data_IF_541796680155
#
_entry.id   IF_541796680155
#
_cell.length_a   1.000
_cell.length_b   1.000
_cell.length_c   1.000
_cell.angle_alpha   90.00
_cell.angle_beta   90.00
_cell.angle_gamma   90.00
#
_symmetry.space_group_name_H-M   'P 1'
#
loop_
_entity.id
_entity.type
_entity.pdbx_description
1 polymer ?
#
# COMPACT_ATOMS: atom_id res chain seq x y z
N UNK A 1 -0.43 8.98 -15.66
CA UNK A 1 -1.58 8.49 -14.30
C UNK A 1 -2.65 9.57 -14.07
N UNK A 2 -3.77 9.58 -14.21
CA UNK A 2 -4.67 10.83 -13.76
C UNK A 2 -4.57 11.68 -12.38
N UNK A 3 -4.99 13.00 -12.42
CA UNK A 3 -4.42 13.88 -11.47
C UNK A 3 -4.84 13.33 -10.71
N UNK A 4 -4.77 13.55 -9.30
CA UNK A 4 -5.59 13.64 -7.52
C UNK A 4 -5.95 14.69 -7.67
N UNK A 5 -7.08 14.49 -6.81
CA UNK A 5 -7.67 15.65 -6.75
C UNK A 5 -8.00 15.64 -5.30
N UNK A 6 -8.77 16.76 -4.65
CA UNK A 6 -9.09 16.88 -2.89
C UNK A 6 -10.18 15.23 -2.98
N UNK A 7 -10.76 15.64 -3.89
CA UNK A 7 -12.66 14.49 -3.99
C UNK A 7 -11.34 12.34 -3.47
N UNK A 8 -9.95 12.28 -4.14
CA UNK A 8 -9.19 11.54 -4.06
C UNK A 8 -8.83 11.05 -2.49
N UNK A 9 -8.36 12.24 -1.82
CA UNK A 9 -7.91 12.08 -0.82
C UNK A 9 -8.62 11.66 0.56
N UNK A 10 -7.70 11.12 1.30
CA UNK A 10 -9.20 10.56 2.39
C UNK A 10 -9.63 9.14 3.01
N UNK A 11 -10.58 9.14 3.61
CA UNK A 11 -11.04 7.79 3.59
C UNK A 11 -12.17 8.04 3.01
N UNK A 12 -12.44 6.59 1.66
CA UNK A 12 -13.24 6.59 1.58
C UNK A 12 -14.29 5.20 1.49
N UNK A 13 -15.31 4.91 1.82
CA UNK A 13 -15.93 3.91 1.44
C UNK A 13 -16.34 3.38 0.21
N UNK A 14 -16.35 2.24 0.20
CA UNK A 14 -16.59 1.43 -1.40
C UNK A 14 -17.50 0.70 -1.14
N UNK A 15 -17.57 0.17 -0.26
CA UNK A 15 -18.88 -1.14 0.14
C UNK A 15 -19.29 -1.17 1.97
N UNK A 16 -20.32 -0.82 2.05
CA UNK A 16 -20.76 -0.96 3.54
C UNK A 16 -20.61 -2.24 3.73
N UNK A 17 -20.94 -2.27 5.09
CA UNK A 17 -21.43 -4.00 5.97
C UNK A 17 -22.81 -3.55 5.38
N UNK A 18 -23.07 -4.81 4.83
CA UNK A 18 -24.79 -5.58 5.23
C UNK A 18 -24.90 -5.31 6.00
N UNK A 19 -26.36 -5.23 6.52
CA UNK A 19 -27.60 -4.55 7.35
C UNK A 19 -27.48 -6.11 8.31
N UNK A 20 -27.57 -6.84 7.73
CA UNK A 20 -27.94 -8.62 8.63
C UNK A 20 -27.15 -8.97 9.22
N UNK A 21 -25.42 -8.56 9.02
CA UNK A 21 -24.14 -8.69 9.06
C UNK A 21 -23.39 -8.77 10.87
N UNK A 22 -24.08 -9.50 11.87
CA UNK A 22 -23.98 -10.09 12.99
C UNK A 22 -22.80 -9.61 13.13
N UNK A 23 -21.05 -9.43 12.70
CA UNK A 23 -20.04 -9.00 12.99
C UNK A 23 -19.46 -8.30 11.20
N UNK A 24 -18.60 -7.36 11.50
CA UNK A 24 -18.28 -6.15 10.32
C UNK A 24 -17.06 -6.30 10.75
N UNK A 25 -15.93 -6.31 9.82
CA UNK A 25 -14.31 -6.41 9.72
C UNK A 25 -14.65 -5.11 9.01
N UNK A 26 -13.37 -3.86 8.83
CA UNK A 26 -13.19 -2.55 8.60
C UNK A 26 -12.03 -3.46 7.20
N UNK A 27 -11.94 -3.23 5.89
CA UNK A 27 -10.98 -3.39 5.45
C UNK A 27 -10.13 -2.05 5.11
N UNK A 28 -9.21 -1.74 4.93
CA UNK A 28 -8.72 -0.21 4.59
C UNK A 28 -7.41 -0.71 3.35
N UNK A 29 -7.57 0.02 2.11
CA UNK A 29 -7.15 -0.36 1.09
C UNK A 29 -6.03 1.01 1.18
N UNK A 30 -4.63 1.22 0.91
CA UNK A 30 -3.79 1.98 1.01
C UNK A 30 -2.48 1.92 -0.01
N UNK A 31 -3.18 2.92 -1.02
CA UNK A 31 -1.90 3.21 -2.28
C UNK A 31 -0.52 3.46 -2.20
N UNK A 32 0.00 3.20 -3.62
CA UNK A 32 1.84 3.45 -3.41
C UNK A 32 1.99 4.92 -3.84
N UNK A 33 3.54 5.35 -3.65
CA UNK A 33 3.57 6.82 -3.56
C UNK A 33 3.38 6.55 -5.48
N UNK A 34 3.04 7.72 -6.14
CA UNK A 34 3.02 8.18 -7.70
C UNK A 34 1.80 7.67 -8.24
N UNK A 35 0.86 6.60 -7.40
CA UNK A 35 -0.49 5.57 -8.20
C UNK A 35 -1.32 6.61 -7.34
N UNK A 36 -2.50 6.84 -8.30
CA UNK A 36 -4.26 6.79 -7.79
C UNK A 36 -4.85 5.90 -6.70
N UNK A 37 -5.29 6.64 -6.00
CA UNK A 37 -5.99 5.41 -5.01
C UNK A 37 -7.04 4.86 -5.56
N UNK A 38 -8.12 4.73 -6.53
CA UNK A 38 -9.10 4.13 -7.26
C UNK A 38 -8.27 3.01 -8.31
N UNK A 39 -7.22 3.64 -9.19
CA UNK A 39 -6.56 2.85 -9.79
C UNK A 39 -5.84 1.84 -9.43
N UNK A 40 -5.02 2.08 -8.22
CA UNK A 40 -4.10 1.56 -7.54
C UNK A 40 -4.84 -0.54 -7.61
N UNK A 41 -6.10 -0.29 -7.96
CA UNK A 41 -6.72 -2.01 -7.09
C UNK A 41 -7.92 -1.98 -8.29
N UNK A 42 -7.16 -1.50 -9.49
CA UNK A 42 -7.86 -2.19 -11.02
C UNK A 42 -7.14 -3.09 -11.75
N UNK A 43 -7.64 -3.80 -11.69
CA UNK A 43 -7.64 -5.43 -12.72
C UNK A 43 -7.74 -5.54 -13.96
N UNK A 44 -7.05 -5.51 -15.53
CA UNK A 44 -7.54 -6.05 -16.32
C UNK A 44 -7.74 -7.31 -16.27
N UNK A 45 -9.65 -7.17 -17.06
CA UNK A 45 -10.11 -8.46 -16.74
C UNK A 45 -10.62 -9.02 -18.78
N UNK A 46 -10.26 -7.76 -19.19
CA UNK A 46 -10.34 -8.15 -20.99
C UNK A 46 -9.09 -8.90 -21.76
N UNK A 47 -9.26 -8.45 -22.98
CA UNK A 47 -7.63 -9.12 -23.50
C UNK A 47 -6.29 -7.91 -23.38
N UNK A 48 -5.55 -7.66 -24.24
CA UNK A 48 -4.19 -6.81 -24.61
C UNK A 48 -5.05 -5.65 -25.55
N UNK A 49 -5.76 -6.35 -26.51
CA UNK A 49 -6.19 -5.86 -27.57
C UNK A 49 -7.96 -5.21 -27.12
N UNK A 50 -8.51 -5.48 -26.36
CA UNK A 50 -9.64 -4.72 -25.54
C UNK A 50 -9.67 -5.12 -24.15
N UNK A 51 -8.96 -3.92 -23.72
CA UNK A 51 -8.93 -4.07 -22.07
C UNK A 51 -10.28 -3.68 -21.16
N UNK A 52 -10.52 -4.09 -19.93
CA UNK A 52 -11.05 -4.14 -19.35
C UNK A 52 -11.08 -3.92 -17.87
N UNK A 53 -11.06 -3.12 -17.00
CA UNK A 53 -10.44 -2.77 -15.89
C UNK A 53 -11.92 -2.55 -15.05
N UNK A 54 -11.26 -3.53 -14.11
CA UNK A 54 -12.00 -4.03 -12.99
C UNK A 54 -11.32 -3.40 -11.85
N UNK A 55 -11.84 -2.31 -10.75
CA UNK A 55 -11.75 -1.98 -9.24
C UNK A 55 -11.90 -3.58 -8.52
N UNK A 56 -11.07 -4.35 -7.88
CA UNK A 56 -11.55 -5.51 -7.51
C UNK A 56 -11.92 -5.16 -5.62
N UNK A 57 -11.29 -4.18 -5.32
CA UNK A 57 -11.97 -4.10 -3.93
C UNK A 57 -13.65 -3.68 -4.34
N UNK A 58 -13.72 -3.62 -5.25
CA UNK A 58 -15.59 -3.43 -5.74
C UNK A 58 -16.49 -4.14 -6.53
N UNK A 59 -15.62 -5.01 -7.10
CA UNK A 59 -16.42 -5.71 -8.29
C UNK A 59 -17.03 -6.88 -7.12
N UNK A 60 -18.28 -7.21 -7.25
CA UNK A 60 -18.95 -8.43 -6.83
C UNK A 60 -18.37 -9.45 -6.53
N UNK A 61 -18.10 -10.52 -7.39
CA UNK A 61 -17.27 -11.45 -7.40
C UNK A 61 -15.95 -11.33 -7.48
N UNK A 62 -15.22 -10.50 -6.64
CA UNK A 62 -14.36 -9.81 -6.45
C UNK A 62 -13.83 -10.02 -4.77
N UNK A 63 -13.04 -9.19 -4.28
CA UNK A 63 -12.56 -9.04 -2.68
C UNK A 63 -14.35 -8.74 -2.17
N UNK A 64 -15.02 -7.95 -2.44
CA UNK A 64 -16.73 -8.61 -1.74
C UNK A 64 -17.06 -9.86 -1.73
N UNK A 65 -16.75 -10.83 -2.77
CA UNK A 65 -17.09 -12.46 -2.25
C UNK A 65 -16.54 -13.34 -2.16
N UNK A 66 -15.11 -12.79 -1.04
CA UNK A 66 -14.39 -13.30 -0.47
C UNK A 66 -14.58 -13.02 0.85
N UNK A 67 -15.17 -11.54 1.37
CA UNK A 67 -15.32 -10.90 2.38
C UNK A 67 -16.43 -10.17 2.40
N UNK A 68 -17.78 -11.08 2.03
CA UNK A 68 -19.29 -10.85 2.28
C UNK A 68 -19.43 -9.59 3.39
N UNK A 69 -19.25 -10.07 4.61
CA UNK A 69 -19.57 -9.23 5.26
C UNK A 69 -18.28 -7.71 5.62
N UNK A 70 -17.24 -7.47 5.00
CA UNK A 70 -16.39 -6.29 5.10
C UNK A 70 -17.38 -5.17 4.95
N UNK A 71 -16.32 -4.32 6.01
CA UNK A 71 -17.19 -2.68 5.15
C UNK A 71 -15.47 -2.25 4.39
N UNK A 72 -15.63 -2.21 2.61
CA UNK A 72 -14.32 -1.91 2.03
C UNK A 72 -13.96 -0.77 2.02
N UNK A 73 -13.20 0.04 2.44
CA UNK A 73 -12.50 1.14 2.10
C UNK A 73 -11.48 1.48 1.44
N UNK A 74 -11.11 2.24 1.18
CA UNK A 74 -9.83 3.09 0.58
C UNK A 74 -9.12 4.31 1.17
N UNK A 75 -7.91 4.31 1.46
CA UNK A 75 -7.22 5.95 2.12
C UNK A 75 -6.52 6.10 1.18
N UNK A 76 -6.89 7.69 0.46
CA UNK A 76 -5.86 8.39 -0.68
C UNK A 76 -5.21 9.18 0.30
N UNK A 77 -3.88 9.50 -0.18
CA UNK A 77 -3.05 10.75 -0.14
C UNK A 77 -2.22 10.99 -1.03
N UNK A 78 -2.31 12.57 -0.91
CA UNK A 78 -1.44 13.22 -2.04
C UNK A 78 0.24 12.62 -2.52
N UNK A 79 -0.11 11.15 -3.29
CA UNK A 79 1.68 10.68 -3.51
C UNK A 79 2.06 10.67 -5.01
N UNK A 80 1.83 11.95 -5.49
CA UNK A 80 2.84 12.24 -6.88
C UNK A 80 3.59 13.20 -6.24
N UNK A 81 4.97 12.58 -6.91
CA UNK A 81 6.22 13.11 -5.48
C UNK A 81 7.20 13.90 -6.99
N UNK A 82 6.56 14.18 -8.33
CA UNK A 82 7.09 14.88 -9.18
C UNK A 82 6.28 15.48 -10.05
N UNK A 83 6.63 16.95 -10.70
CA UNK A 83 5.42 17.62 -11.17
C UNK A 83 4.94 18.48 -10.23
N UNK A 84 4.48 20.04 -11.16
CA UNK A 84 3.92 20.98 -10.30
C UNK A 84 3.27 21.29 -8.83
N UNK A 85 2.58 19.70 -8.64
CA UNK A 85 2.11 19.44 -7.36
C UNK A 85 2.46 18.56 -6.33
N UNK A 86 4.24 18.20 -6.59
CA UNK A 86 4.83 17.28 -5.77
C UNK A 86 4.84 16.94 -4.34
N UNK A 87 4.49 16.78 -3.76
CA UNK A 87 3.95 16.41 -2.23
C UNK A 87 5.52 16.27 -1.46
N UNK A 88 5.67 16.92 -0.51
CA UNK A 88 6.67 16.98 0.27
C UNK A 88 6.59 16.36 1.57
N UNK A 89 5.60 15.69 1.85
CA UNK A 89 5.17 14.79 3.19
C UNK A 89 5.84 13.78 3.10
N UNK A 90 6.19 13.53 4.53
CA UNK A 90 7.09 12.34 5.34
C UNK A 90 5.81 11.24 5.14
N UNK A 91 6.32 9.68 5.34
CA UNK A 91 5.46 8.81 5.31
C UNK A 91 4.57 8.81 7.23
N UNK A 92 5.53 9.80 7.96
CA UNK A 92 4.51 9.75 9.31
C UNK A 92 3.56 11.01 9.49
N UNK A 93 3.71 12.19 8.43
CA UNK A 93 3.00 13.03 8.24
C UNK A 93 1.36 12.02 7.67
N UNK A 94 1.80 11.03 6.34
CA UNK A 94 0.46 10.35 5.95
C UNK A 94 0.12 9.15 7.19
N UNK A 95 0.78 8.68 7.56
CA UNK A 95 0.84 8.18 8.62
C UNK A 95 -0.10 8.53 10.07
N UNK A 96 -0.36 9.73 10.32
CA UNK A 96 -0.66 10.70 11.46
C UNK A 96 -1.72 10.83 10.68
N UNK A 97 -2.00 11.21 9.24
CA UNK A 97 -2.87 11.36 8.74
C UNK A 97 -4.38 10.47 9.02
N UNK A 98 -3.61 9.54 8.42
CA UNK A 98 -4.25 7.63 8.39
C UNK A 98 -4.95 7.51 9.90
N UNK A 99 -4.06 8.06 11.07
CA UNK A 99 -4.66 7.41 12.26
C UNK A 99 -5.79 8.40 12.83
N UNK A 100 -5.61 9.78 12.76
CA UNK A 100 -6.88 10.77 12.84
C UNK A 100 -8.47 10.40 12.09
N UNK A 101 -7.91 10.08 11.18
CA UNK A 101 -9.25 9.52 10.07
C UNK A 101 -9.50 8.51 10.79
N UNK A 102 -8.90 7.39 10.67
CA UNK A 102 -9.58 6.19 11.72
C UNK A 102 -9.74 6.60 12.70
N UNK A 103 -9.18 7.14 13.72
CA UNK A 103 -9.37 7.66 15.36
C UNK A 103 -11.24 8.25 14.83
N UNK A 104 -11.54 9.44 13.71
CA UNK A 104 -12.95 9.44 13.89
C UNK A 104 -13.87 8.80 13.03
N UNK A 105 -13.52 7.64 12.30
CA UNK A 105 -14.61 7.52 11.46
C UNK A 105 -14.91 6.27 12.32
N UNK A 106 -14.03 5.66 13.32
CA UNK A 106 -14.18 4.70 14.50
C UNK A 106 -14.60 4.97 15.61
N UNK A 107 -15.00 6.58 16.08
CA UNK A 107 -15.00 6.93 17.16
C UNK A 107 -16.22 5.88 18.08
N UNK A 108 -17.46 5.68 17.58
CA UNK A 108 -18.39 4.35 18.03
C UNK A 108 -17.85 2.94 17.98
N UNK A 109 -16.77 2.67 17.48
CA UNK A 109 -16.56 1.34 16.92
C UNK A 109 -14.94 1.22 16.83
N UNK A 110 -14.14 1.92 18.47
CA UNK A 110 -12.70 1.81 18.51
C UNK A 110 -12.06 0.57 17.95
N UNK A 111 -12.87 -0.56 18.49
CA UNK A 111 -12.56 -2.03 18.56
C UNK A 111 -12.60 -2.88 17.41
N UNK A 112 -13.76 -2.61 16.24
CA UNK A 112 -13.88 -2.99 15.75
C UNK A 112 -12.71 -3.68 14.63
N UNK A 113 -12.86 -5.24 14.40
CA UNK A 113 -11.76 -5.71 13.49
C UNK A 113 -11.48 -5.29 12.30
N UNK A 114 -10.35 -4.87 11.94
CA UNK A 114 -9.45 -3.86 11.46
C UNK A 114 -8.36 -4.53 10.43
N UNK A 115 -8.19 -5.00 9.18
CA UNK A 115 -7.21 -5.59 8.37
C UNK A 115 -6.97 -4.04 7.42
N UNK A 116 -5.52 -4.45 6.83
CA UNK A 116 -4.78 -3.12 6.13
C UNK A 116 -4.64 -4.34 4.99
N UNK A 117 -4.67 -3.46 3.64
CA UNK A 117 -4.34 -3.83 2.14
C UNK A 117 -3.30 -2.64 1.47
N UNK A 118 -1.86 -2.72 1.71
CA UNK A 118 -1.27 -1.82 1.65
C UNK A 118 -0.20 -2.06 0.41
N UNK A 119 -0.30 -1.09 -0.61
CA UNK A 119 0.70 -1.42 -2.05
C UNK A 119 1.96 -0.15 -1.96
N UNK A 120 3.36 -0.96 -2.17
CA UNK A 120 4.30 -0.27 -2.18
C UNK A 120 4.70 0.90 -1.19
N UNK A 121 4.71 1.81 -1.17
CA UNK A 121 5.25 2.67 0.04
C UNK A 121 3.84 2.91 1.12
N UNK A 122 2.36 2.60 0.46
CA UNK A 122 1.17 2.52 1.30
C UNK A 122 1.90 1.80 2.70
N UNK A 123 2.54 0.59 2.76
CA UNK A 123 3.06 -0.44 3.28
C UNK A 123 4.05 0.31 4.87
N UNK A 124 4.47 1.33 4.57
CA UNK A 124 5.38 1.88 5.20
C UNK A 124 4.39 2.63 6.04
N UNK A 125 3.74 3.27 5.63
CA UNK A 125 2.73 3.99 6.23
C UNK A 125 1.80 3.48 7.23
N UNK A 126 1.64 2.83 6.61
CA UNK A 126 0.74 1.53 7.58
C UNK A 126 1.09 0.86 8.72
N UNK A 127 2.82 0.58 8.49
CA UNK A 127 3.78 0.15 9.86
C UNK A 127 3.69 1.38 10.88
N UNK A 128 4.21 2.24 9.85
CA UNK A 128 4.30 3.55 11.17
C UNK A 128 3.15 3.63 11.59
N UNK A 129 2.06 3.98 11.20
CA UNK A 129 0.56 3.99 11.83
C UNK A 129 0.47 3.28 12.83
N UNK A 130 0.86 2.37 12.52
CA UNK A 130 0.51 1.00 14.01
C UNK A 130 1.31 1.29 15.03
N UNK A 131 2.43 1.30 14.88
CA UNK A 131 3.99 1.89 15.86
C UNK A 131 3.13 3.12 16.46
N UNK A 132 2.68 4.04 16.01
CA UNK A 132 2.19 5.19 16.32
C UNK A 132 1.32 4.91 17.41
N UNK A 133 -0.08 4.11 17.11
CA UNK A 133 -0.95 3.57 17.56
C UNK A 133 -0.91 2.71 18.52
N UNK A 134 0.19 2.24 18.90
CA UNK A 134 1.18 0.76 19.86
C UNK A 134 1.51 1.77 20.99
N UNK A 135 2.01 2.69 20.28
CA UNK A 135 2.95 3.23 21.69
C UNK A 135 2.43 4.96 22.40
N UNK A 136 0.88 5.09 21.78
CA UNK A 136 0.43 5.79 22.60
C UNK A 136 -1.17 5.24 22.26
N UNK A 137 -1.86 4.10 23.18
CA UNK A 137 -3.18 3.56 23.02
C UNK A 137 -3.81 4.67 23.11
N UNK A 138 -4.10 5.22 24.39
CA UNK A 138 -4.93 6.47 24.63
C UNK A 138 -5.23 7.61 23.69
N UNK A 139 -4.14 7.16 22.92
CA UNK A 139 -4.29 8.82 21.51
C UNK A 139 -5.32 8.03 20.76
N UNK A 140 -4.90 6.94 20.57
CA UNK A 140 -5.08 5.74 19.38
C UNK A 140 -5.81 4.46 19.53
N UNK A 141 -6.82 4.75 20.30
CA UNK A 141 -7.71 3.44 21.14
C UNK A 141 -8.29 2.76 19.88
N UNK A 142 -8.18 1.52 20.38
CA UNK A 142 -8.53 0.01 19.61
C UNK A 142 -7.45 0.17 18.12
N UNK A 143 -6.83 0.91 17.91
CA UNK A 143 -6.58 0.75 16.36
C UNK A 143 -5.28 -0.37 16.32
N UNK A 144 -4.42 -0.40 16.91
CA UNK A 144 -3.33 -1.65 17.07
C UNK A 144 -4.05 -2.82 17.65
N UNK A 145 -4.95 -2.60 18.91
CA UNK A 145 -5.57 -3.79 19.25
C UNK A 145 -6.39 -4.70 18.62
N UNK A 146 -7.25 -3.95 17.59
CA UNK A 146 -8.39 -4.86 16.72
C UNK A 146 -7.55 -4.66 15.10
N UNK A 147 -6.41 -4.21 14.89
CA UNK A 147 -5.82 -4.88 13.71
C UNK A 147 -5.66 -6.26 13.28
N UNK A 148 -6.36 -7.16 12.56
CA UNK A 148 -6.01 -8.59 12.66
C UNK A 148 -5.48 -9.13 11.78
N UNK A 149 -5.50 -8.35 10.41
CA UNK A 149 -4.95 -8.54 9.20
C UNK A 149 -4.44 -7.40 8.67
N UNK A 150 -2.95 -7.99 8.13
CA UNK A 150 -2.13 -7.25 7.34
C UNK A 150 -1.73 -7.64 6.15
N UNK A 151 -2.06 -7.30 4.69
CA UNK A 151 -1.62 -7.93 3.41
C UNK A 151 -1.10 -6.51 2.35
N UNK A 152 0.23 -6.66 2.32
CA UNK A 152 1.46 -6.23 2.00
C UNK A 152 1.52 -6.03 0.44
N UNK A 153 1.67 -5.87 -0.96
CA UNK A 153 2.06 -5.79 -2.34
C UNK A 153 3.66 -5.19 -2.30
N UNK A 154 4.19 -5.37 -3.06
CA UNK A 154 5.47 -5.03 -3.23
C UNK A 154 6.01 -4.12 -2.09
N UNK A 155 5.92 -4.01 -0.85
CA UNK A 155 6.83 -2.96 -0.39
C UNK A 155 8.19 -2.91 0.42
N UNK A 156 8.78 -1.75 -0.26
CA UNK A 156 9.70 -1.90 0.08
C UNK A 156 10.95 -1.87 1.03
N UNK A 157 10.37 -2.95 2.23
CA UNK A 157 10.69 -2.95 3.31
C UNK A 157 11.82 -3.02 3.81
N UNK A 158 12.87 -3.27 2.60
CA UNK A 158 14.61 -3.09 2.88
C UNK A 158 14.91 -1.98 1.96
N UNK A 159 14.30 -1.51 1.42
CA UNK A 159 14.16 -0.40 0.48
C UNK A 159 14.08 -1.51 -1.30
N UNK A 160 14.07 -1.02 -1.94
CA UNK A 160 14.24 -1.14 -3.45
C UNK A 160 15.67 -0.89 -3.71
N UNK A 161 16.16 -2.49 -4.68
CA UNK A 161 17.11 -2.04 -5.21
C UNK A 161 17.50 -1.04 -6.29
N UNK A 162 18.97 -0.84 -5.92
CA UNK A 162 19.07 0.79 -6.97
C UNK A 162 18.94 0.91 -7.81
N UNK A 163 18.32 0.02 -9.19
CA UNK A 163 17.92 0.24 -10.54
C UNK A 163 16.38 0.81 -10.34
N UNK A 164 15.64 -0.04 -9.81
CA UNK A 164 14.30 0.42 -10.34
C UNK A 164 13.92 1.95 -9.62
N UNK A 165 14.80 2.45 -8.79
CA UNK A 165 14.41 4.15 -8.38
C UNK A 165 15.49 5.26 -8.51
N UNK A 166 16.25 4.79 -8.81
CA UNK A 166 17.12 5.46 -10.11
C UNK A 166 17.01 5.96 -11.26
N UNK A 167 16.06 4.54 -11.52
CA UNK A 167 15.76 5.18 -13.14
C UNK A 167 14.51 5.64 -12.70
N UNK A 168 13.40 5.69 -12.05
CA UNK A 168 12.33 6.24 -11.49
C UNK A 168 12.41 7.88 -11.37
N UNK A 169 13.30 7.93 -10.38
CA UNK A 169 14.05 9.74 -10.06
C UNK A 169 15.01 10.46 -11.42
N UNK A 170 15.50 9.50 -12.30
CA UNK A 170 16.10 9.69 -13.51
C UNK A 170 15.15 10.34 -14.81
N UNK A 171 14.22 9.13 -14.58
CA UNK A 171 12.74 9.59 -15.68
C UNK A 171 12.00 10.87 -15.09
N UNK A 172 12.56 10.85 -14.04
CA UNK A 172 11.45 12.29 -13.83
C UNK A 172 12.12 13.58 -14.05
N UNK A 173 13.45 13.46 -13.15
CA UNK A 173 14.27 14.55 -13.73
C UNK A 173 14.03 14.97 -15.00
N UNK A 174 14.46 14.35 -16.12
CA UNK A 174 14.50 14.20 -17.56
C UNK A 174 13.13 14.79 -17.92
N UNK A 175 12.03 14.55 -17.35
CA UNK A 175 10.74 14.81 -18.01
C UNK A 175 10.57 16.30 -17.23
N UNK A 176 10.88 16.09 -15.82
CA UNK A 176 10.76 17.71 -15.03
C UNK A 176 11.26 18.45 -14.65
N UNK A 177 11.27 19.67 -14.73
CA UNK A 177 12.63 20.84 -14.07
C UNK A 177 12.93 20.28 -12.71
N UNK A 178 14.77 20.09 -11.99
CA UNK A 178 14.75 19.85 -10.64
C UNK A 178 14.05 19.73 -10.05
N UNK A 179 13.39 21.25 -9.30
CA UNK A 179 12.34 22.09 -8.60
C UNK A 179 10.88 21.28 -8.77
N UNK A 180 10.49 20.79 -9.63
CA UNK A 180 9.18 19.89 -9.73
C UNK A 180 9.80 18.52 -9.52
N UNK A 181 11.00 18.12 -8.88
CA UNK A 181 10.98 16.53 -8.93
C UNK A 181 11.69 16.92 -6.83
N UNK A 182 10.60 15.74 -6.22
CA UNK A 182 10.75 15.52 -4.86
C UNK A 182 11.75 14.30 -4.57
N UNK A 183 13.07 14.15 -4.62
CA UNK A 183 13.70 13.06 -4.55
C UNK A 183 13.50 12.73 -2.93
N UNK A 184 13.10 13.05 -2.52
CA UNK A 184 13.08 12.91 -0.37
C UNK A 184 12.37 11.42 -0.51
N UNK A 185 10.94 11.57 -1.00
CA UNK A 185 10.09 11.01 -0.78
C UNK A 185 10.89 9.58 -1.69
N UNK A 186 11.47 9.28 -2.31
CA UNK A 186 11.90 8.25 -2.84
C UNK A 186 13.45 7.38 -2.11
N UNK A 187 14.23 8.78 -1.71
CA UNK A 187 15.47 8.46 -0.80
C UNK A 187 14.77 7.23 0.57
N UNK A 188 13.77 7.50 1.26
CA UNK A 188 13.19 6.52 2.34
C UNK A 188 12.89 5.02 1.76
N UNK A 189 13.05 4.52 0.21
CA UNK A 189 13.27 3.38 -0.10
C UNK A 189 14.46 3.68 -0.31
N UNK A 190 15.59 3.95 -0.17
CA UNK A 190 17.17 3.85 -0.66
C UNK A 190 17.68 2.52 0.69
N UNK A 191 18.11 1.36 0.27
CA UNK A 191 18.24 0.44 0.78
C UNK A 191 19.61 1.18 1.89
N UNK A 192 19.24 0.84 3.09
CA UNK A 192 19.97 1.12 3.89
C UNK A 192 19.42 2.23 4.88
N UNK A 193 18.50 2.65 4.62
CA UNK A 193 18.03 3.77 5.03
C UNK A 193 17.75 3.55 6.72
N UNK A 194 17.92 4.38 7.18
CA UNK A 194 17.85 4.03 8.61
C UNK A 194 16.20 4.20 9.23
N UNK A 195 15.86 4.98 8.89
CA UNK A 195 14.33 5.24 9.20
C UNK A 195 13.81 3.96 9.17
N UNK A 196 13.58 3.30 7.51
CA UNK A 196 13.02 1.91 7.12
C UNK A 196 13.39 1.09 7.78
N UNK A 197 14.70 0.36 8.24
CA UNK A 197 15.09 -0.09 8.94
C UNK A 197 14.35 -0.48 10.83
N UNK A 198 14.77 1.06 11.25
CA UNK A 198 13.98 1.08 11.98
C UNK A 198 12.56 0.78 12.34
N UNK A 199 11.89 0.88 11.12
CA UNK A 199 10.22 0.77 11.20
C UNK A 199 10.34 -0.45 10.96
N UNK A 200 10.60 -1.06 10.69
CA UNK A 200 10.74 -2.73 10.22
C UNK A 200 10.99 -3.42 11.38
N UNK A 201 12.58 -3.11 12.18
CA UNK A 201 12.78 -3.61 13.29
C UNK A 201 11.79 -3.21 14.69
N UNK A 202 11.33 -2.59 14.87
CA UNK A 202 10.37 -1.88 15.54
C UNK A 202 8.67 -3.21 15.21
N UNK A 203 8.74 -2.74 14.54
CA UNK A 203 7.07 -3.74 13.98
C UNK A 203 7.63 -5.21 14.26
N UNK A 204 9.09 -5.51 13.68
CA UNK A 204 9.50 -6.98 13.98
C UNK A 204 9.32 -7.13 15.50
N UNK A 205 9.45 -6.50 16.28
CA UNK A 205 9.31 -7.11 17.65
C UNK A 205 8.05 -7.08 18.00
N UNK A 206 7.13 -6.67 18.06
CA UNK A 206 5.52 -6.65 17.61
C UNK A 206 4.98 -7.90 17.63
N UNK A 207 5.64 -8.87 16.63
CA UNK A 207 5.42 -9.76 16.34
C UNK A 207 5.44 -11.17 17.27
N UNK A 208 6.17 -10.28 18.32
CA UNK A 208 6.29 -11.41 19.67
C UNK A 208 5.36 -11.58 20.40
N UNK A 209 4.00 -10.52 20.54
CA UNK A 209 3.29 -10.70 21.16
C UNK A 209 2.15 -11.10 21.20
N UNK A 210 1.07 -11.95 21.95
CA UNK A 210 -0.21 -12.41 21.54
C UNK A 210 -1.65 -12.14 20.83
N UNK A 211 -1.58 -11.07 20.44
CA UNK A 211 -2.79 -10.35 19.79
C UNK A 211 -1.93 -9.69 18.46
N UNK A 212 -1.01 -10.06 17.46
CA UNK A 212 -0.17 -9.92 16.49
C UNK A 212 -1.33 -10.28 15.14
N UNK A 213 -1.55 -9.41 14.47
CA UNK A 213 -1.96 -9.30 13.20
C UNK A 213 -1.57 -10.44 12.48
N UNK A 214 -2.63 -10.98 11.53
CA UNK A 214 -1.62 -12.07 10.50
C UNK A 214 -1.27 -11.10 9.56
N UNK A 215 0.05 -11.64 8.97
CA UNK A 215 0.68 -10.89 8.19
C UNK A 215 0.55 -11.55 6.40
N UNK A 216 0.65 -10.89 5.60
CA UNK A 216 0.43 -11.31 4.48
C UNK A 216 1.69 -10.48 3.56
N UNK A 217 2.82 -11.18 2.60
CA UNK A 217 3.55 -10.31 1.64
C UNK A 217 3.64 -10.76 0.19
N UNK A 218 3.22 -10.08 -0.76
CA UNK A 218 3.45 -10.47 -1.90
C UNK A 218 4.47 -9.74 -2.83
N UNK A 219 4.62 -10.10 -3.62
CA UNK A 219 6.36 -9.37 -4.03
C UNK A 219 5.69 -9.99 -5.66
N UNK A 220 6.30 -8.58 -6.80
CA UNK A 220 6.68 -9.45 -8.39
C UNK A 220 7.70 -9.83 -8.63
N UNK A 221 6.96 -10.65 -9.44
CA UNK A 221 8.32 -11.63 -10.11
C UNK A 221 8.80 -11.62 -11.52
N UNK A 222 8.11 -10.54 -11.99
CA UNK A 222 8.36 -10.09 -13.44
C UNK A 222 9.12 -8.09 -13.64
N UNK A 223 9.74 -8.03 -14.57
CA UNK A 223 9.88 -6.80 -14.94
C UNK A 223 8.84 -6.19 -14.88
N UNK A 224 8.82 -4.85 -14.06
CA UNK A 224 8.43 -3.77 -14.43
C UNK A 224 8.77 -2.08 -15.30
N UNK A 225 7.77 -1.90 -15.71
CA UNK A 225 7.91 -1.05 -16.91
C UNK A 225 7.93 0.29 -16.61
N UNK A 226 9.07 0.94 -15.64
CA UNK A 226 9.16 2.06 -14.74
C UNK A 226 9.11 3.26 -15.74
N UNK A 227 9.13 3.58 -17.05
CA UNK A 227 9.00 4.51 -17.43
C UNK A 227 7.53 5.07 -18.34
N UNK A 228 6.92 4.04 -18.11
CA UNK A 228 5.69 4.38 -18.39
C UNK A 228 5.11 4.94 -16.93
N UNK A 229 5.59 4.54 -15.96
CA UNK A 229 5.29 5.15 -13.80
C UNK A 229 5.18 6.59 -14.59
N UNK A 230 6.19 7.36 -15.02
CA UNK A 230 7.00 8.40 -14.65
C UNK A 230 6.69 9.64 -16.35
N UNK A 231 6.35 8.98 -17.28
CA UNK A 231 5.34 8.89 -18.21
C UNK A 231 5.67 9.23 -19.77
N UNK A 232 6.33 8.45 -20.38
CA UNK A 232 6.07 8.19 -22.28
C UNK A 232 7.16 7.10 -22.65
N UNK A 233 8.03 6.93 -21.88
CA UNK A 233 8.98 5.59 -22.62
C UNK A 233 9.12 4.16 -21.98
N UNK A 234 9.42 3.18 -22.57
CA UNK A 234 8.91 1.71 -22.57
C UNK A 234 10.57 2.00 -21.76
N UNK A 235 10.61 1.24 -20.70
CA UNK A 235 12.07 1.15 -20.13
C UNK A 235 11.63 -0.15 -19.06
N UNK A 236 11.86 -0.99 -19.42
CA UNK A 236 12.02 -2.88 -18.54
C UNK A 236 12.98 -3.09 -18.12
N UNK A 237 12.72 -3.23 -16.27
CA UNK A 237 13.89 -2.76 -15.65
C UNK A 237 13.28 -4.42 -14.51
N UNK A 238 14.40 -5.31 -15.15
CA UNK A 238 14.44 -6.52 -14.15
C UNK A 238 14.50 -6.89 -12.97
N UNK A 239 14.23 -6.93 -12.20
CA UNK A 239 15.33 -7.45 -11.04
C UNK A 239 16.17 -8.48 -11.42
N UNK A 240 17.53 -8.09 -10.65
CA UNK A 240 18.76 -8.47 -11.14
C UNK A 240 18.15 -10.09 -10.47
N UNK A 241 18.94 -10.86 -11.50
CA UNK A 241 19.36 -12.60 -10.98
C UNK A 241 18.98 -12.79 -9.50
N UNK A 242 18.35 -14.14 -9.60
CA UNK A 242 17.47 -14.65 -8.19
C UNK A 242 18.71 -13.84 -6.47
N UNK A 243 18.00 -13.86 -5.66
CA UNK A 243 18.39 -13.30 -4.41
C UNK A 243 18.75 -14.48 -3.62
N UNK A 244 20.48 -14.24 -3.29
CA UNK A 244 21.41 -15.21 -3.16
C UNK A 244 20.94 -14.69 -1.54
N UNK A 245 20.34 -16.30 -0.92
CA UNK A 245 20.20 -16.51 0.40
C UNK A 245 19.76 -15.47 1.37
N UNK A 246 18.32 -15.70 1.88
CA UNK A 246 18.07 -15.46 3.12
C UNK A 246 16.54 -14.16 2.93
N UNK A 247 15.71 -14.38 1.72
CA UNK A 247 14.78 -14.18 2.30
C UNK A 247 13.45 -15.59 2.78
N UNK A 248 14.02 -15.90 4.04
CA UNK A 248 13.36 -16.75 4.32
C UNK A 248 12.51 -16.47 5.54
N UNK A 249 11.17 -15.64 5.76
CA UNK A 249 10.78 -15.18 6.75
C UNK A 249 9.39 -15.78 6.71
N UNK A 250 9.06 -16.87 6.96
CA UNK A 250 7.38 -17.45 7.54
C UNK A 250 6.19 -17.11 6.73
N UNK A 251 6.37 -17.93 5.72
CA UNK A 251 4.77 -18.42 5.32
C UNK A 251 3.89 -19.28 6.59
N UNK A 252 3.31 -18.54 7.33
CA UNK A 252 2.67 -19.62 7.90
C UNK A 252 1.22 -18.47 8.34
N UNK A 253 -0.38 -19.20 7.88
CA UNK A 253 -0.90 -20.73 7.78
C UNK A 253 -1.68 -20.88 6.54
N UNK A 254 -1.51 -21.54 5.82
CA UNK A 254 -2.34 -21.94 4.25
C UNK A 254 -3.96 -21.67 4.37
N UNK A 255 -4.43 -21.43 2.98
CA UNK A 255 -5.76 -21.74 2.41
C UNK A 255 -5.22 -21.83 0.75
N UNK A 256 -5.10 -22.93 0.51
CA UNK A 256 -5.36 -24.05 -1.30
C UNK A 256 -4.98 -22.60 -2.11
N UNK A 257 -4.93 -23.62 -3.13
CA UNK A 257 -4.86 -23.52 -4.46
C UNK A 257 -4.69 -22.37 -5.37
N UNK A 258 -4.90 -23.30 -6.52
CA UNK A 258 -3.75 -22.87 -8.00
C UNK A 258 -4.21 -21.15 -8.11
N UNK A 259 -3.81 -20.07 -8.73
CA UNK A 259 -3.53 -19.96 -9.86
C UNK A 259 -2.92 -18.11 -10.01
N UNK A 260 -2.01 -18.08 -11.27
CA UNK A 260 -1.37 -17.15 -11.68
C UNK A 260 -2.21 -15.98 -11.22
N UNK A 261 -2.06 -15.04 -10.54
CA UNK A 261 -2.08 -13.36 -10.64
C UNK A 261 -1.34 -12.73 -10.40
N UNK A 262 -1.73 -11.00 -10.10
CA UNK A 262 -0.72 -9.72 -9.54
C UNK A 262 -0.04 -9.96 -10.75
N UNK A 263 -0.02 -8.84 -11.66
CA UNK A 263 0.89 -7.94 -12.12
C UNK A 263 -0.56 -6.37 -12.10
N UNK A 264 0.43 -5.82 -11.33
CA UNK A 264 -0.48 -4.23 -11.54
C UNK A 264 0.01 -3.71 -12.79
N UNK A 265 -0.90 -3.03 -13.42
CA UNK A 265 -0.95 -2.30 -15.22
C UNK A 265 0.16 -2.30 -15.43
N UNK A 266 0.55 -3.12 -16.49
CA UNK A 266 1.16 -3.37 -17.42
C UNK A 266 0.43 -2.31 -18.42
N UNK A 267 1.09 -0.62 -18.38
CA UNK A 267 0.52 0.16 -19.37
C UNK A 267 1.31 -0.35 -20.72
#
# INVERSE_FOLDING_TARGET
VRPLTDDDVGLKVLRETPAEAAQSVGIVAIHGIGAHPDDSWCKNVGTTESPQWVNWLKAENMLPEVAPNARIMRYGYESQWFGEGAMRQKASTVAKRLLLTLKRERKECPYRPLAFIAHCFGGLVVLKALLDARHAPDEWPGIYASTTGLIFFGTPFRGAEGMGQMEMLEAARREYEEDKVQPYILKILEPGNEFLQELVDQFGKTRRETNKAAVACFYELKASNVGKVVGKEDRIVSLGKEPSFHQKLIVGTAICGQRKLWLPRPV
#
